data_IF_669315505718
#
_entry.id   IF_669315505718
#
_cell.length_a   1.000
_cell.length_b   1.000
_cell.length_c   1.000
_cell.angle_alpha   90.00
_cell.angle_beta   90.00
_cell.angle_gamma   90.00
#
_symmetry.space_group_name_H-M   'P 1'
#
loop_
_entity.id
_entity.type
_entity.pdbx_description
1 polymer ?
#
# COMPACT_ATOMS: atom_id res chain seq x y z
N UNK A 1 2.17 -7.61 8.15
CA UNK A 1 1.02 -8.16 9.15
C UNK A 1 1.32 -9.71 8.17
N UNK A 2 1.58 -10.96 8.19
CA UNK A 2 1.58 -11.73 7.74
C UNK A 2 0.43 -12.89 7.79
N UNK A 3 0.05 -12.74 8.47
CA UNK A 3 -1.54 -13.56 8.98
C UNK A 3 -2.96 -12.70 7.94
N UNK A 4 -2.55 -11.57 7.94
CA UNK A 4 -3.74 -10.78 7.49
C UNK A 4 -3.82 -11.02 6.15
N UNK A 5 -2.57 -10.90 5.27
CA UNK A 5 -2.24 -10.78 3.92
C UNK A 5 -2.83 -12.15 3.14
N UNK A 6 -1.87 -13.53 3.97
CA UNK A 6 -2.49 -14.92 4.16
C UNK A 6 -4.31 -15.00 4.31
N UNK A 7 -4.98 -14.12 5.16
CA UNK A 7 -6.84 -14.15 5.24
C UNK A 7 -7.26 -14.15 4.09
N UNK A 8 -6.58 -12.59 3.51
CA UNK A 8 -6.84 -11.23 2.17
C UNK A 8 -6.54 -12.66 1.21
N UNK A 9 -5.89 -13.26 0.95
CA UNK A 9 -5.83 -14.25 -0.61
C UNK A 9 -6.87 -15.29 -0.08
N UNK A 10 -6.70 -15.67 0.96
CA UNK A 10 -7.88 -16.99 1.02
C UNK A 10 -9.36 -16.69 1.01
N UNK A 11 -9.76 -15.21 1.52
CA UNK A 11 -10.83 -14.48 1.51
C UNK A 11 -10.94 -14.13 -0.06
N UNK A 12 -10.34 -14.02 -1.01
CA UNK A 12 -10.66 -13.61 -2.74
C UNK A 12 -10.99 -14.85 -3.22
N UNK A 13 -9.98 -16.10 -2.67
CA UNK A 13 -10.05 -17.44 -3.26
C UNK A 13 -11.59 -17.95 -2.87
N UNK A 14 -11.99 -17.87 -1.68
CA UNK A 14 -13.28 -18.52 -1.19
C UNK A 14 -14.31 -17.63 -1.72
N UNK A 15 -14.31 -16.49 -2.22
CA UNK A 15 -15.41 -15.74 -2.44
C UNK A 15 -15.79 -15.99 -4.00
N UNK A 16 -14.36 -15.96 -4.74
CA UNK A 16 -14.27 -15.90 -6.01
C UNK A 16 -15.03 -14.91 -6.59
N UNK A 17 -13.64 -13.63 -6.02
CA UNK A 17 -13.66 -12.80 -6.40
C UNK A 17 -12.88 -12.80 -7.67
N UNK A 18 -13.85 -12.17 -8.84
CA UNK A 18 -13.24 -11.80 -10.14
C UNK A 18 -11.74 -10.83 -10.43
N UNK A 19 -11.05 -11.74 -10.60
CA UNK A 19 -9.81 -11.25 -11.37
C UNK A 19 -9.53 -11.27 -13.02
N UNK A 20 -9.52 -10.17 -13.28
CA UNK A 20 -9.57 -9.82 -15.13
C UNK A 20 -8.37 -9.93 -15.24
N UNK A 21 -7.50 -10.05 -16.74
CA UNK A 21 -6.35 -10.42 -17.11
C UNK A 21 -6.69 -8.89 -17.94
N UNK A 22 -5.53 -8.41 -18.12
CA UNK A 22 -5.39 -7.65 -19.12
C UNK A 22 -5.18 -8.42 -20.38
N UNK A 23 -5.50 -7.57 -21.29
CA UNK A 23 -5.84 -7.97 -22.86
C UNK A 23 -4.65 -8.52 -23.60
N UNK A 24 -3.20 -8.65 -22.89
CA UNK A 24 -1.92 -9.52 -22.85
C UNK A 24 -1.52 -10.73 -21.93
N UNK A 25 -2.77 -10.80 -21.21
CA UNK A 25 -3.04 -12.33 -20.26
C UNK A 25 -2.64 -12.04 -19.23
N UNK A 26 -2.01 -11.27 -18.85
CA UNK A 26 -1.28 -10.94 -17.79
C UNK A 26 -2.21 -10.32 -16.65
N UNK A 27 -2.29 -10.13 -15.34
CA UNK A 27 -3.52 -9.47 -14.19
C UNK A 27 -2.78 -8.11 -13.78
N UNK A 28 -3.39 -7.17 -13.71
CA UNK A 28 -2.50 -5.84 -12.73
C UNK A 28 -2.36 -6.12 -11.50
N UNK A 29 -0.88 -6.01 -11.01
CA UNK A 29 -0.92 -5.30 -9.68
C UNK A 29 -0.48 -4.36 -9.78
N UNK A 30 -0.90 -3.57 -8.44
CA UNK A 30 -0.40 -1.90 -8.38
C UNK A 30 0.03 -1.64 -7.06
N UNK A 31 1.15 -1.57 -6.92
CA UNK A 31 1.74 -0.77 -5.41
C UNK A 31 2.19 0.75 -5.29
N UNK A 32 1.73 0.88 -4.28
CA UNK A 32 1.69 2.73 -4.23
C UNK A 32 1.36 3.00 -3.09
N UNK A 33 2.03 4.19 -1.99
CA UNK A 33 2.19 4.95 -0.86
C UNK A 33 0.89 5.76 -1.25
N UNK A 34 0.00 5.58 -0.53
CA UNK A 34 -0.93 6.19 -0.29
C UNK A 34 -1.30 7.05 0.84
N UNK A 35 -1.25 8.33 0.97
CA UNK A 35 -1.09 9.26 2.48
C UNK A 35 -2.65 8.90 3.28
N UNK A 36 -2.84 8.60 4.50
CA UNK A 36 -3.48 8.29 5.15
C UNK A 36 -3.53 9.71 6.68
N UNK A 37 -4.91 10.40 6.27
CA UNK A 37 -5.12 11.65 6.94
C UNK A 37 -5.57 11.50 8.37
N UNK A 38 -4.61 11.44 9.29
CA UNK A 38 -4.70 11.20 10.76
C UNK A 38 -5.16 12.38 11.47
N UNK A 39 -5.18 13.82 10.81
CA UNK A 39 -4.93 14.97 11.73
C UNK A 39 -5.69 15.09 13.19
N UNK A 40 -5.47 15.55 14.16
CA UNK A 40 -6.21 15.88 15.29
C UNK A 40 -6.03 14.18 16.29
N UNK A 41 -5.27 13.66 15.89
CA UNK A 41 -5.08 12.33 16.57
C UNK A 41 -3.51 12.22 16.97
N UNK A 42 -3.47 11.85 18.80
CA UNK A 42 -1.67 11.72 18.71
C UNK A 42 -0.90 9.94 18.53
N UNK A 43 -1.55 9.85 17.65
CA UNK A 43 -0.80 8.42 17.71
C UNK A 43 0.68 8.07 17.38
N UNK A 44 1.11 7.58 17.49
CA UNK A 44 2.67 6.85 17.65
C UNK A 44 2.71 6.83 15.56
N UNK A 45 4.45 7.63 15.21
CA UNK A 45 4.42 7.56 13.78
C UNK A 45 3.53 8.16 12.28
N UNK A 46 2.84 9.18 13.54
CA UNK A 46 2.16 10.24 12.45
C UNK A 46 3.24 10.77 11.82
N UNK A 47 3.28 11.68 10.61
CA UNK A 47 4.06 12.72 10.43
C UNK A 47 3.55 13.82 9.31
N UNK A 48 4.03 14.41 8.82
CA UNK A 48 3.87 15.44 7.81
C UNK A 48 3.83 14.67 6.41
N UNK A 49 2.84 14.07 5.44
CA UNK A 49 2.55 13.32 4.35
C UNK A 49 3.18 14.71 3.45
N UNK A 50 3.18 13.42 2.17
CA UNK A 50 3.49 14.64 1.01
C UNK A 50 2.58 15.10 0.78
N UNK A 51 1.25 15.22 0.91
CA UNK A 51 -0.27 15.71 0.55
C UNK A 51 -0.58 16.95 1.55
N UNK A 52 0.35 17.31 2.83
CA UNK A 52 0.40 18.36 3.26
C UNK A 52 -0.53 18.64 4.04
N UNK A 53 -0.65 17.32 5.36
CA UNK A 53 -1.21 16.99 6.28
C UNK A 53 -0.79 15.59 6.89
N UNK A 54 -0.97 15.85 7.91
CA UNK A 54 -0.40 14.97 9.38
C UNK A 54 -1.41 13.72 9.32
N UNK A 55 -0.14 12.80 8.88
CA UNK A 55 -0.92 11.00 8.95
C UNK A 55 0.09 10.55 8.36
N UNK A 56 -0.36 9.24 8.45
CA UNK A 56 0.90 7.97 7.57
C UNK A 56 1.31 7.83 6.10
N UNK A 57 1.58 7.21 5.31
CA UNK A 57 2.18 7.04 4.50
C UNK A 57 2.14 5.56 4.00
N UNK A 58 0.76 4.81 4.39
CA UNK A 58 0.95 3.09 4.07
C UNK A 58 1.24 3.10 2.34
N UNK A 59 1.68 1.71 2.37
CA UNK A 59 2.24 0.85 0.97
C UNK A 59 0.98 0.18 0.84
N UNK A 60 0.40 -0.20 0.14
CA UNK A 60 -0.41 -1.17 -0.36
C UNK A 60 -0.47 -1.14 -1.77
N UNK A 61 -0.91 -3.10 -1.50
CA UNK A 61 -0.92 -3.82 -3.08
C UNK A 61 -2.21 -4.19 -3.44
N UNK A 62 -2.74 -3.76 -4.65
CA UNK A 62 -3.93 -4.21 -5.16
C UNK A 62 -4.06 -4.84 -6.75
N UNK A 63 -4.29 -6.09 -6.23
CA UNK A 63 -4.88 -7.21 -7.69
C UNK A 63 -5.67 -6.58 -8.43
N UNK A 64 -5.57 -7.05 -9.77
CA UNK A 64 -6.43 -6.92 -11.07
C UNK A 64 -7.25 -5.23 -10.82
N UNK A 65 -7.62 -5.05 -12.29
CA UNK A 65 -8.41 -4.07 -12.47
C UNK A 65 -9.33 -3.64 -11.66
N UNK A 66 -9.79 -4.57 -10.91
CA UNK A 66 -11.31 -4.79 -9.70
C UNK A 66 -10.30 -4.13 -8.41
N UNK A 67 -8.78 -3.96 -8.11
CA UNK A 67 -9.00 -3.72 -7.51
C UNK A 67 -8.65 -3.94 -5.58
N UNK A 68 -8.23 -5.43 -6.19
CA UNK A 68 -8.71 -6.21 -4.74
C UNK A 68 -7.07 -5.96 -3.87
N UNK A 69 -7.35 -5.33 -2.74
CA UNK A 69 -6.07 -4.87 -1.70
C UNK A 69 -5.90 -6.29 -1.26
N UNK A 70 -4.67 -6.55 -1.31
CA UNK A 70 -3.83 -8.40 -1.03
C UNK A 70 -3.28 -8.10 0.43
N UNK A 71 -2.24 -5.91 0.63
CA UNK A 71 -1.74 -5.82 1.59
C UNK A 71 -1.79 -4.37 1.85
N UNK A 72 -1.51 -3.89 3.08
CA UNK A 72 -1.33 -2.79 3.71
C UNK A 72 -0.14 -2.83 4.91
N UNK A 73 0.78 -2.22 4.58
CA UNK A 73 1.92 -2.13 5.41
C UNK A 73 1.42 -0.51 5.94
N UNK A 74 1.03 -0.55 7.01
CA UNK A 74 1.30 1.03 7.81
C UNK A 74 2.63 1.47 8.00
N UNK A 75 2.89 2.99 7.54
CA UNK A 75 4.56 3.45 7.40
C UNK A 75 4.19 4.96 8.07
N UNK A 76 5.47 5.18 8.61
CA UNK A 76 5.32 6.74 8.97
C UNK A 76 4.71 7.92 7.97
N UNK A 77 4.30 8.45 8.28
CA UNK A 77 3.57 10.13 7.64
C UNK A 77 5.17 10.25 7.03
N UNK A 78 6.66 10.31 7.37
CA UNK A 78 8.04 11.15 6.85
C UNK A 78 8.57 10.05 6.20
N UNK A 79 7.55 8.42 6.21
CA UNK A 79 8.23 7.60 5.38
C UNK A 79 8.72 8.04 3.98
N UNK A 80 9.31 8.40 3.11
CA UNK A 80 9.74 8.85 1.63
C UNK A 80 10.44 7.98 1.07
N UNK A 81 10.13 7.29 -0.55
CA UNK A 81 10.62 6.07 -0.75
C UNK A 81 11.90 6.72 -1.23
N UNK A 82 12.67 7.44 -1.39
CA UNK A 82 14.49 8.00 -1.01
C UNK A 82 14.80 7.80 0.32
N UNK A 83 14.12 7.29 1.07
CA UNK A 83 14.92 7.15 2.40
C UNK A 83 15.66 5.92 2.90
N UNK A 84 15.51 4.91 1.84
CA UNK A 84 16.11 3.75 1.72
C UNK A 84 17.07 3.41 0.48
N UNK A 85 16.76 4.60 -0.38
CA UNK A 85 17.87 4.14 -1.74
C UNK A 85 19.36 4.59 -1.15
N UNK A 86 20.18 3.50 -1.58
CA UNK A 86 21.57 3.20 -1.02
C UNK A 86 22.03 4.70 -1.76
N UNK A 87 23.57 5.44 -0.55
CA UNK A 87 23.81 6.49 -1.04
C UNK A 87 24.51 6.17 -2.40
N UNK A 88 25.09 5.16 -3.20
CA UNK A 88 25.37 4.78 -3.77
C UNK A 88 25.05 5.14 -5.37
N UNK A 89 23.72 5.85 -5.10
CA UNK A 89 22.10 5.90 -6.12
C UNK A 89 21.83 7.47 -6.38
N UNK A 90 22.12 8.52 -5.24
CA UNK A 90 22.05 9.56 -5.49
C UNK A 90 23.30 10.15 -6.30
N UNK A 91 22.62 11.03 -7.14
CA UNK A 91 23.14 11.38 -8.09
C UNK A 91 24.06 13.22 -7.10
#
# INVERSE_FOLDING_TARGET
MPYVQKATGDLLRKSKAPITALSTGHVALDVDVTPLDNSNSKKEGIGWTYKQFEGYAPIAAYLGEEGWALGFELREGTQHSQKETPRSWRG
#
